data_IF_564220673110
#
_entry.id   IF_564220673110
#
_cell.length_a   1.000
_cell.length_b   1.000
_cell.length_c   1.000
_cell.angle_alpha   90.00
_cell.angle_beta   90.00
_cell.angle_gamma   90.00
#
_symmetry.space_group_name_H-M   'P 1'
#
loop_
_entity.id
_entity.type
_entity.pdbx_description
1 polymer ?
#
# COMPACT_ATOMS: atom_id res chain seq x y z
N UNK A 1 12.11 -5.63 -3.84
CA UNK A 1 11.38 -6.00 -4.60
C UNK A 1 10.37 -5.94 -3.00
N UNK A 2 8.90 -6.13 -2.82
CA UNK A 2 8.41 -6.18 -1.25
C UNK A 2 7.06 -6.67 -1.48
N UNK A 3 7.16 -8.00 -0.81
CA UNK A 3 6.28 -8.92 -1.20
C UNK A 3 4.75 -8.04 -0.17
N UNK A 4 3.78 -7.92 -0.86
CA UNK A 4 2.44 -7.61 -0.20
C UNK A 4 1.60 -8.98 0.34
N UNK A 5 1.71 -8.85 1.93
CA UNK A 5 1.19 -9.54 2.88
C UNK A 5 -0.49 -9.53 3.51
N UNK A 6 -1.34 -10.44 2.86
CA UNK A 6 -2.50 -9.67 3.40
C UNK A 6 -3.05 -10.60 4.50
N UNK A 7 -4.06 -10.71 5.07
CA UNK A 7 -5.19 -11.27 5.83
C UNK A 7 -5.16 -12.91 5.49
N UNK A 8 -4.06 -13.60 5.87
CA UNK A 8 -3.99 -14.98 5.86
C UNK A 8 -2.49 -15.19 6.37
N UNK A 9 -2.28 -16.64 6.79
CA UNK A 9 -1.14 -16.79 7.38
C UNK A 9 -0.08 -17.06 6.32
N UNK A 10 1.38 -16.76 6.95
CA UNK A 10 2.48 -16.28 6.14
C UNK A 10 3.79 -17.07 7.02
N UNK A 11 4.28 -18.09 6.12
CA UNK A 11 5.61 -18.18 6.44
C UNK A 11 6.49 -17.66 5.09
N UNK A 12 7.33 -16.40 5.74
CA UNK A 12 8.04 -15.68 4.78
C UNK A 12 9.64 -16.16 5.24
N UNK A 13 10.27 -16.96 5.76
CA UNK A 13 11.52 -17.46 6.88
C UNK A 13 11.97 -17.40 5.52
N UNK A 14 11.59 -18.17 4.38
CA UNK A 14 12.78 -18.36 2.96
C UNK A 14 12.94 -17.58 2.24
N UNK A 15 12.58 -16.04 2.96
CA UNK A 15 12.85 -14.79 1.96
C UNK A 15 14.82 -14.33 2.10
N UNK A 16 15.18 -14.26 0.67
CA UNK A 16 16.46 -13.08 0.82
C UNK A 16 15.94 -11.70 1.42
N UNK A 17 16.22 -11.55 2.65
CA UNK A 17 16.31 -10.07 3.55
C UNK A 17 16.61 -9.04 2.92
N UNK A 18 17.58 -9.22 2.04
CA UNK A 18 18.84 -8.32 1.56
C UNK A 18 18.43 -7.49 -0.28
N UNK A 19 17.09 -8.80 -0.56
CA UNK A 19 16.63 -8.43 -1.82
C UNK A 19 15.29 -8.03 -1.94
N UNK A 20 14.18 -8.63 -0.74
CA UNK A 20 12.85 -8.42 -1.04
C UNK A 20 12.18 -7.79 1.47
N UNK A 21 11.61 -7.10 0.69
CA UNK A 21 10.98 -6.55 2.02
C UNK A 21 9.88 -6.88 1.96
N UNK A 22 8.80 -7.31 3.00
CA UNK A 22 7.47 -6.96 3.21
C UNK A 22 6.73 -6.33 3.64
N UNK A 23 5.80 -5.42 2.87
CA UNK A 23 4.23 -4.94 3.67
C UNK A 23 3.47 -5.89 3.54
N UNK A 24 3.01 -6.16 5.21
CA UNK A 24 1.88 -6.71 5.84
C UNK A 24 0.62 -5.76 6.59
N UNK A 25 -0.33 -6.73 6.20
CA UNK A 25 -1.73 -5.88 6.76
C UNK A 25 -1.54 -5.88 8.10
N UNK A 26 -1.15 -4.84 8.85
CA UNK A 26 -1.23 -5.10 10.24
C UNK A 26 -2.45 -4.50 11.10
N UNK A 27 -3.28 -4.10 10.28
CA UNK A 27 -4.80 -3.58 10.91
C UNK A 27 -5.70 -3.06 9.43
N UNK A 28 -6.97 -3.41 9.62
CA UNK A 28 -8.10 -2.48 9.12
C UNK A 28 -8.97 -1.73 9.84
N UNK A 29 -8.84 -0.61 9.58
CA UNK A 29 -9.68 0.54 10.15
C UNK A 29 -10.95 0.50 9.53
N UNK A 30 -12.50 0.41 10.13
CA UNK A 30 -13.73 0.73 9.31
C UNK A 30 -14.34 1.81 9.81
N UNK A 31 -14.34 2.90 9.23
CA UNK A 31 -15.30 4.29 9.34
C UNK A 31 -16.86 3.50 9.69
N UNK A 32 -17.46 3.68 10.85
CA UNK A 32 -19.06 4.01 10.85
C UNK A 32 -19.16 5.05 11.75
N UNK A 33 -20.59 5.59 11.56
CA UNK A 33 -21.11 6.85 11.77
C UNK A 33 -19.42 7.74 12.10
N UNK A 34 -19.18 8.07 13.51
CA UNK A 34 -18.66 8.96 14.32
C UNK A 34 -17.24 7.77 15.14
N UNK A 35 -17.04 6.66 14.69
CA UNK A 35 -16.35 5.56 15.33
C UNK A 35 -15.24 4.52 14.38
N UNK A 36 -14.05 4.30 14.60
CA UNK A 36 -12.88 4.06 14.22
C UNK A 36 -13.25 2.41 14.77
N UNK A 37 -13.48 1.49 13.69
CA UNK A 37 -13.51 -0.04 14.36
C UNK A 37 -12.50 -0.68 14.23
N UNK A 38 -11.25 -0.94 14.90
CA UNK A 38 -10.22 -1.54 14.80
C UNK A 38 -10.25 -2.93 14.25
N UNK A 39 -9.72 -4.02 13.58
CA UNK A 39 -9.51 -5.18 13.38
C UNK A 39 -8.26 -5.42 13.08
N UNK A 40 -7.31 -5.53 14.34
CA UNK A 40 -6.06 -6.12 13.93
C UNK A 40 -5.52 -7.31 13.04
N UNK A 41 -4.30 -7.62 12.57
CA UNK A 41 -4.33 -8.86 11.87
C UNK A 41 -4.31 -9.78 13.13
N UNK A 42 -5.16 -10.77 12.55
CA UNK A 42 -5.53 -12.32 13.03
C UNK A 42 -4.78 -13.56 12.58
N UNK A 43 -4.30 -13.17 11.45
CA UNK A 43 -3.51 -14.46 11.01
C UNK A 43 -2.27 -14.13 11.04
N UNK A 44 -1.21 -15.42 11.02
CA UNK A 44 -0.03 -15.45 11.56
C UNK A 44 0.61 -15.49 10.65
N UNK A 45 2.24 -13.84 10.97
CA UNK A 45 3.26 -14.03 10.03
C UNK A 45 4.47 -14.28 10.33
N UNK A 46 5.16 -14.70 9.61
CA UNK A 46 6.33 -15.54 10.68
C UNK A 46 7.11 -14.95 9.30
N UNK A 47 8.48 -14.61 9.94
CA UNK A 47 9.14 -13.54 9.04
C UNK A 47 10.98 -13.78 9.60
N UNK A 48 11.70 -13.45 8.94
CA UNK A 48 13.26 -13.52 9.30
C UNK A 48 13.23 -12.53 10.64
N UNK A 49 14.10 -12.25 11.31
CA UNK A 49 14.56 -11.51 12.62
C UNK A 49 15.00 -10.34 11.74
N UNK A 50 15.37 -10.62 10.59
CA UNK A 50 16.02 -9.07 9.66
C UNK A 50 15.16 -8.64 8.83
N UNK A 51 13.83 -9.14 8.12
CA UNK A 51 13.08 -8.52 7.23
C UNK A 51 12.57 -7.24 7.92
N UNK A 52 13.09 -6.62 7.11
CA UNK A 52 12.19 -4.90 6.63
C UNK A 52 10.83 -5.02 6.92
N UNK A 53 10.36 -4.41 7.52
CA UNK A 53 8.70 -4.51 7.09
C UNK A 53 7.84 -3.23 7.40
N UNK A 54 6.96 -3.06 6.40
CA UNK A 54 6.51 -1.78 6.41
C UNK A 54 4.39 -2.35 6.88
N UNK A 55 4.07 -1.84 7.84
CA UNK A 55 3.34 -1.51 8.37
C UNK A 55 2.25 -1.34 7.52
N UNK A 56 0.76 -2.05 7.13
CA UNK A 56 -0.09 -1.43 5.99
C UNK A 56 -1.60 -1.26 7.32
N UNK A 57 -1.67 -0.41 6.78
CA UNK A 57 -3.33 0.39 7.72
C UNK A 57 -4.45 0.31 6.58
N UNK A 58 -5.15 -0.50 6.55
CA UNK A 58 -6.13 -0.70 5.52
C UNK A 58 -7.60 0.73 5.78
N UNK A 59 -8.08 1.01 5.26
CA UNK A 59 -8.83 2.47 5.91
C UNK A 59 -10.07 1.78 4.70
N UNK A 60 -11.36 1.22 5.69
CA UNK A 60 -12.45 0.80 4.82
C UNK A 60 -13.71 2.02 5.53
N UNK A 61 -14.22 2.47 4.29
CA UNK A 61 -15.50 3.11 4.70
C UNK A 61 -17.13 2.08 5.05
N UNK A 62 -17.70 2.05 5.83
CA UNK A 62 -18.61 1.84 6.14
C UNK A 62 -19.90 2.60 5.47
N UNK A 63 -21.55 2.34 5.69
CA UNK A 63 -22.48 3.64 5.45
C UNK A 63 -22.35 4.37 6.68
N UNK A 64 -22.65 5.85 6.08
CA UNK A 64 -22.99 6.76 6.73
C UNK A 64 -21.29 7.30 8.02
N UNK A 65 -20.15 7.41 7.06
CA UNK A 65 -18.48 8.08 8.14
C UNK A 65 -19.44 9.59 7.96
N UNK A 66 -18.71 10.18 9.25
CA UNK A 66 -19.27 11.33 9.40
C UNK A 66 -17.48 12.30 8.74
N UNK A 67 -16.74 11.49 9.20
CA UNK A 67 -15.40 12.05 8.79
C UNK A 67 -14.77 13.00 9.33
N UNK A 68 -14.79 13.21 10.65
CA UNK A 68 -14.56 13.86 11.64
C UNK A 68 -13.23 14.07 12.44
N UNK A 69 -12.93 15.40 12.74
CA UNK A 69 -11.41 15.03 13.48
C UNK A 69 -11.54 14.27 14.87
N UNK A 70 -12.43 13.22 15.03
CA UNK A 70 -12.46 13.21 16.51
C UNK A 70 -12.05 11.46 15.38
N UNK A 71 -12.44 11.10 14.45
CA UNK A 71 -12.08 9.85 13.42
C UNK A 71 -10.67 10.04 13.37
N UNK A 72 -10.07 11.22 12.27
CA UNK A 72 -9.07 11.78 12.22
C UNK A 72 -7.76 11.32 13.25
N UNK A 73 -8.06 11.99 14.38
CA UNK A 73 -7.17 11.66 15.94
C UNK A 73 -7.10 10.04 15.90
N UNK A 74 -8.15 9.52 16.00
CA UNK A 74 -8.36 7.77 16.39
C UNK A 74 -7.57 6.98 15.32
N UNK A 75 -7.65 7.34 14.34
CA UNK A 75 -7.16 6.73 13.03
C UNK A 75 -5.28 7.12 13.48
N UNK A 76 -5.02 8.43 13.62
CA UNK A 76 -3.56 8.57 13.61
C UNK A 76 -2.79 7.93 14.51
N UNK A 77 -3.91 7.95 15.99
CA UNK A 77 -3.43 6.98 16.94
C UNK A 77 -3.18 5.98 16.59
N UNK A 78 -3.64 5.48 16.04
CA UNK A 78 -4.26 3.47 15.74
C UNK A 78 -2.84 3.41 14.87
N UNK A 79 -2.43 4.05 14.38
CA UNK A 79 -1.50 3.91 13.37
C UNK A 79 -0.06 3.83 13.70
N UNK A 80 -0.27 5.41 14.75
CA UNK A 80 1.44 5.26 15.37
C UNK A 80 1.40 4.22 16.46
N UNK A 81 0.43 3.08 16.93
CA UNK A 81 0.79 2.12 17.23
C UNK A 81 1.56 0.93 16.89
N UNK A 82 1.23 1.21 15.44
CA UNK A 82 1.47 -0.32 14.78
C UNK A 82 3.36 0.12 14.44
N UNK A 83 3.48 1.38 14.95
CA UNK A 83 5.29 1.50 15.07
C UNK A 83 5.80 0.74 15.94
N UNK A 84 5.18 0.53 16.97
CA UNK A 84 5.76 -0.55 17.88
C UNK A 84 6.43 -2.04 17.63
N UNK A 85 5.60 -2.18 16.44
CA UNK A 85 5.20 -3.42 16.30
C UNK A 85 7.37 -4.13 15.74
N UNK A 86 7.88 -5.05 16.19
CA UNK A 86 9.15 -5.28 15.88
C UNK A 86 9.37 -5.83 14.06
N UNK A 87 10.90 -4.65 14.22
CA UNK A 87 10.99 -4.69 12.44
C UNK A 87 10.45 -3.71 11.75
N UNK A 88 9.25 -2.92 11.84
CA UNK A 88 8.67 -2.04 11.37
C UNK A 88 9.42 -0.79 11.13
N UNK A 89 9.75 -0.34 9.70
CA UNK A 89 10.93 0.74 9.11
C UNK A 89 10.16 1.41 8.28
N UNK A 90 8.69 0.84 8.12
CA UNK A 90 8.03 1.99 7.21
C UNK A 90 6.46 1.50 7.56
N UNK A 91 5.32 2.89 7.12
CA UNK A 91 4.32 2.89 7.34
C UNK A 91 3.48 2.92 5.97
N UNK A 92 2.28 2.22 5.22
CA UNK A 92 1.76 2.06 4.24
C UNK A 92 -0.02 2.65 4.47
N UNK A 93 -0.33 3.13 4.05
CA UNK A 93 -1.93 3.47 3.63
C UNK A 93 -2.68 2.58 2.92
N UNK A 94 -3.37 2.08 3.25
CA UNK A 94 -4.53 1.41 2.04
C UNK A 94 -5.91 1.77 2.14
N UNK A 95 -6.30 2.80 1.43
CA UNK A 95 -6.95 3.59 1.34
C UNK A 95 -8.04 4.16 0.02
N UNK A 96 -8.69 3.31 -0.97
CA UNK A 96 -9.08 3.87 -1.78
C UNK A 96 -10.34 4.59 -2.04
N UNK A 97 -9.74 6.07 -2.02
CA UNK A 97 -10.47 7.16 -1.44
C UNK A 97 -11.79 7.59 -2.41
N UNK A 98 -13.07 7.62 -2.30
CA UNK A 98 -13.79 8.67 -3.47
C UNK A 98 -13.04 10.26 -3.83
N UNK A 99 -13.75 10.81 -4.54
CA UNK A 99 -13.87 12.54 -4.21
C UNK A 99 -13.60 13.21 -3.18
N UNK A 100 -15.33 12.89 -2.49
CA UNK A 100 -15.88 13.53 -1.11
C UNK A 100 -14.86 13.20 -0.33
N UNK A 101 -13.74 12.31 -0.03
CA UNK A 101 -13.32 12.01 1.08
C UNK A 101 -11.60 11.97 0.82
N UNK A 102 -11.31 12.77 0.00
CA UNK A 102 -9.92 13.59 -0.14
C UNK A 102 -9.67 14.33 0.65
N UNK A 103 -10.48 15.30 1.11
CA UNK A 103 -10.33 16.55 1.76
C UNK A 103 -9.83 15.83 3.33
N UNK A 104 -10.55 14.68 3.96
CA UNK A 104 -10.04 13.91 4.92
C UNK A 104 -9.15 13.38 4.86
N UNK A 105 -8.69 12.65 3.95
CA UNK A 105 -7.83 11.95 3.67
C UNK A 105 -6.70 12.62 3.69
N UNK A 106 -6.19 14.08 3.05
CA UNK A 106 -5.39 15.02 3.11
C UNK A 106 -4.66 15.58 4.32
N UNK A 107 -5.74 15.52 5.06
CA UNK A 107 -5.60 15.99 6.85
C UNK A 107 -5.64 15.11 7.58
N UNK A 108 -5.59 13.98 7.25
CA UNK A 108 -5.14 12.70 7.97
C UNK A 108 -3.68 12.62 7.66
N UNK A 109 -3.30 12.74 6.36
CA UNK A 109 -2.01 12.71 5.62
C UNK A 109 -0.95 13.31 6.50
N UNK A 110 -1.45 14.91 6.29
CA UNK A 110 -1.20 16.08 7.56
C UNK A 110 -0.61 15.28 8.42
N UNK A 111 -1.80 15.05 9.09
CA UNK A 111 -1.36 15.06 10.46
C UNK A 111 -0.67 13.84 10.91
N UNK A 112 -0.53 12.91 10.06
CA UNK A 112 0.27 11.73 10.31
C UNK A 112 1.83 12.12 10.22
N UNK A 113 1.93 12.59 9.35
CA UNK A 113 3.49 13.06 8.66
C UNK A 113 3.93 13.65 9.94
N UNK A 114 3.05 15.00 10.85
CA UNK A 114 4.09 15.51 12.17
C UNK A 114 4.40 14.12 13.32
N UNK A 115 3.53 13.61 12.86
CA UNK A 115 4.04 12.63 14.27
C UNK A 115 4.21 11.58 13.91
N UNK A 116 5.11 10.87 13.04
CA UNK A 116 5.71 10.02 12.73
C UNK A 116 7.11 10.60 12.27
N UNK A 117 7.96 9.72 13.00
CA UNK A 117 9.55 10.14 12.92
C UNK A 117 9.83 10.63 11.69
N UNK A 118 10.47 11.53 11.73
CA UNK A 118 11.22 12.05 9.94
C UNK A 118 12.07 11.04 9.49
N UNK A 119 12.68 10.04 9.92
CA UNK A 119 13.05 8.93 8.94
C UNK A 119 12.03 8.11 8.77
N UNK A 120 11.02 7.47 9.18
CA UNK A 120 10.40 6.70 8.94
C UNK A 120 9.24 7.22 7.56
N UNK A 121 9.43 6.16 6.37
CA UNK A 121 8.98 6.56 5.09
C UNK A 121 7.50 6.33 5.26
N UNK A 122 6.64 7.26 4.81
CA UNK A 122 5.27 7.01 4.71
C UNK A 122 4.89 6.82 3.49
N UNK A 123 3.83 5.86 2.90
CA UNK A 123 3.41 5.72 1.51
C UNK A 123 2.23 5.53 1.40
N UNK A 124 1.49 5.05 0.57
CA UNK A 124 0.21 4.72 0.10
C UNK A 124 0.10 4.28 -1.24
N UNK A 125 -0.90 3.49 -0.63
CA UNK A 125 -1.53 2.75 -2.61
C UNK A 125 -2.42 3.30 -3.21
N UNK A 126 -2.14 3.47 -4.10
CA UNK A 126 -3.27 4.57 -4.92
C UNK A 126 -3.64 3.53 -6.39
N UNK A 127 -5.07 3.72 -6.63
CA UNK A 127 -5.75 3.69 -7.97
C UNK A 127 -4.49 4.18 -9.27
N UNK A 128 -4.41 3.43 -10.18
CA UNK A 128 -3.72 3.93 -10.91
C UNK A 128 -4.12 5.28 -11.94
N UNK A 129 -5.43 5.73 -11.55
CA UNK A 129 -6.09 6.90 -12.11
C UNK A 129 -5.44 8.33 -11.21
N UNK A 130 -4.94 7.93 -9.89
CA UNK A 130 -4.77 9.13 -9.03
C UNK A 130 -3.21 9.55 -9.83
N UNK A 131 -2.79 8.82 -10.76
CA UNK A 131 -1.17 8.61 -10.75
C UNK A 131 -1.26 9.63 -12.36
N UNK A 132 -2.39 9.50 -12.63
CA UNK A 132 -2.52 9.83 -14.47
C UNK A 132 -3.16 11.66 -14.40
N UNK A 133 -4.85 11.14 -14.71
CA UNK A 133 -5.65 12.00 -15.07
C UNK A 133 -6.67 12.85 -13.81
N UNK A 134 -6.09 12.63 -12.74
CA UNK A 134 -6.88 12.66 -11.60
C UNK A 134 -5.52 13.39 -9.96
N UNK A 135 -4.95 14.19 -10.91
CA UNK A 135 -3.71 14.33 -9.75
C UNK A 135 -3.68 15.08 -8.33
N UNK A 136 -5.01 14.82 -7.81
CA UNK A 136 -5.14 15.45 -6.53
C UNK A 136 -4.07 14.73 -5.21
N UNK A 137 -3.37 14.01 -5.73
CA UNK A 137 -2.06 13.41 -4.69
C UNK A 137 -0.78 14.39 -4.92
N UNK A 138 -1.17 15.21 -5.88
CA UNK A 138 0.17 15.29 -5.92
C UNK A 138 1.39 16.10 -5.20
N UNK A 139 0.52 16.79 -3.70
CA UNK A 139 0.95 17.84 -3.00
C UNK A 139 0.68 17.17 -1.33
N UNK A 140 0.62 15.47 -1.48
CA UNK A 140 0.46 14.30 -0.46
C UNK A 140 1.67 14.84 0.79
N UNK A 141 1.92 14.82 1.84
CA UNK A 141 2.52 14.83 2.56
C UNK A 141 3.50 13.53 2.62
N UNK A 142 3.50 12.22 1.46
CA UNK A 142 4.43 11.24 1.67
C UNK A 142 5.77 11.10 0.69
N UNK A 143 6.25 9.93 1.13
CA UNK A 143 7.31 9.78 0.26
C UNK A 143 7.12 8.65 -0.95
N UNK A 144 6.04 8.41 -0.93
CA UNK A 144 5.96 7.17 -2.27
C UNK A 144 4.07 6.91 -2.32
N UNK A 145 3.60 7.13 -2.89
CA UNK A 145 2.50 6.67 -3.86
C UNK A 145 2.92 5.19 -4.59
N UNK A 146 1.99 4.07 -4.36
CA UNK A 146 2.19 3.17 -5.48
C UNK A 146 1.15 2.63 -6.35
N UNK A 147 1.17 3.27 -7.41
CA UNK A 147 -0.25 2.86 -8.57
C UNK A 147 -0.17 1.32 -8.44
N UNK A 148 -1.51 1.15 -8.65
CA UNK A 148 -1.76 -0.61 -8.00
C UNK A 148 -2.75 -0.79 -9.97
N UNK A 149 -1.47 -1.34 -10.08
CA UNK A 149 -1.70 -1.63 -11.98
C UNK A 149 -2.29 -3.26 -12.19
N UNK A 150 -3.45 -3.14 -11.31
CA UNK A 150 -4.13 -4.50 -11.56
C UNK A 150 -5.59 -4.11 -11.02
N UNK A 151 -6.71 -5.19 -11.32
CA UNK A 151 -7.86 -5.03 -10.61
C UNK A 151 -8.29 -2.95 -11.39
N UNK A 152 -7.89 -2.86 -12.02
CA UNK A 152 -8.62 -1.38 -12.43
C UNK A 152 -9.90 -1.05 -12.95
N UNK A 153 -10.37 -1.94 -13.29
CA UNK A 153 -11.95 -1.78 -13.43
C UNK A 153 -12.25 -1.24 -14.72
N UNK A 154 -12.63 -0.08 -14.95
CA UNK A 154 -12.54 0.60 -16.26
C UNK A 154 -11.66 1.45 -16.62
N UNK A 155 -10.56 1.53 -15.74
CA UNK A 155 -9.32 2.60 -15.85
C UNK A 155 -8.08 1.43 -16.20
N UNK A 156 -8.85 0.00 -16.46
CA UNK A 156 -7.56 -0.54 -17.31
C UNK A 156 -6.80 -0.62 -18.58
N UNK A 157 -7.99 0.12 -19.45
CA UNK A 157 -7.90 0.50 -20.98
C UNK A 157 -6.35 1.52 -20.98
N UNK A 158 -6.82 2.49 -20.32
CA UNK A 158 -5.78 4.07 -20.43
C UNK A 158 -4.49 3.49 -19.55
N UNK A 159 -4.67 3.21 -18.24
CA UNK A 159 -3.02 2.99 -17.99
C UNK A 159 -2.23 1.88 -18.92
N UNK A 160 -3.01 0.49 -18.88
CA UNK A 160 -2.28 0.15 -19.87
C UNK A 160 -1.88 0.35 -21.37
N UNK A 161 -2.58 1.15 -22.07
CA UNK A 161 -2.23 1.82 -22.82
C UNK A 161 -1.11 2.94 -23.00
N UNK A 162 -1.09 3.42 -21.91
CA UNK A 162 0.24 4.79 -21.41
C UNK A 162 1.36 4.09 -21.25
N UNK A 163 1.29 2.99 -20.26
CA UNK A 163 2.36 1.90 -19.80
C UNK A 163 3.01 1.19 -21.00
N UNK A 164 2.28 0.88 -22.12
CA UNK A 164 2.88 -0.11 -23.34
C UNK A 164 3.35 1.03 -23.95
N UNK A 165 2.63 2.15 -24.24
CA UNK A 165 3.78 3.09 -25.49
C UNK A 165 5.26 3.99 -24.72
N UNK A 166 5.68 3.10 -23.31
CA UNK A 166 6.54 3.51 -22.97
C UNK A 166 6.67 4.95 -22.11
N UNK A 167 5.29 5.64 -22.30
CA UNK A 167 4.67 6.63 -21.29
C UNK A 167 4.93 6.52 -19.66
N UNK A 168 4.87 7.17 -18.88
CA UNK A 168 4.89 7.37 -17.45
C UNK A 168 3.97 8.24 -16.87
N UNK A 169 4.03 7.33 -15.30
CA UNK A 169 2.86 8.16 -14.50
C UNK A 169 3.05 9.98 -14.40
N UNK A 170 1.91 10.50 -14.62
CA UNK A 170 2.48 11.93 -14.64
C UNK A 170 2.57 12.45 -13.45
N UNK A 171 2.26 11.83 -12.26
CA UNK A 171 2.75 12.39 -10.50
C UNK A 171 3.89 11.87 -10.38
N UNK A 172 5.10 12.66 -9.80
CA UNK A 172 5.96 11.99 -9.27
C UNK A 172 6.46 11.20 -8.14
N UNK A 173 5.25 11.28 -7.54
CA UNK A 173 4.60 10.27 -6.26
C UNK A 173 4.66 8.96 -6.89
N UNK A 174 4.15 8.26 -8.12
CA UNK A 174 3.61 7.47 -8.34
C UNK A 174 5.11 6.78 -9.93
N UNK A 175 6.33 7.56 -9.92
CA UNK A 175 7.75 7.28 -10.71
C UNK A 175 8.54 6.33 -9.75
N UNK A 176 8.16 6.03 -8.70
CA UNK A 176 9.27 5.87 -7.67
C UNK A 176 8.76 3.62 -7.81
N UNK A 177 7.90 3.67 -7.93
CA UNK A 177 7.23 2.04 -7.72
C UNK A 177 6.32 1.66 -8.36
N UNK A 178 5.86 0.47 -9.07
CA UNK A 178 4.62 -0.47 -9.89
C UNK A 178 3.90 -1.52 -8.73
N UNK A 179 2.67 -1.18 -8.15
CA UNK A 179 2.23 -2.39 -7.52
C UNK A 179 1.59 -3.76 -8.82
N UNK A 180 1.93 -4.78 -8.87
CA UNK A 180 1.55 -5.57 -10.18
C UNK A 180 0.97 -6.79 -8.79
N UNK A 181 0.17 -7.73 -9.61
CA UNK A 181 -0.68 -8.89 -9.31
C UNK A 181 0.15 -10.07 -9.86
N UNK A 182 0.51 -11.05 -9.03
CA UNK A 182 0.66 -12.29 -9.47
C UNK A 182 -0.11 -13.01 -10.40
N UNK A 183 -1.79 -12.55 -10.64
CA UNK A 183 -2.86 -13.58 -11.69
C UNK A 183 -2.92 -12.51 -13.00
N UNK A 184 -2.59 -11.23 -12.69
CA UNK A 184 -2.59 -10.15 -13.71
C UNK A 184 -1.24 -9.74 -14.68
N UNK A 185 -0.78 -10.82 -15.34
CA UNK A 185 0.48 -10.32 -15.72
C UNK A 185 0.09 -9.12 -16.67
N UNK A 186 1.33 -7.92 -16.65
CA UNK A 186 1.45 -6.64 -17.17
C UNK A 186 2.81 -6.93 -18.26
N UNK A 187 2.08 -6.56 -19.53
CA UNK A 187 2.78 -6.58 -20.79
C UNK A 187 3.39 -5.24 -20.81
N UNK A 188 4.13 -4.96 -20.06
CA UNK A 188 5.50 -3.64 -19.99
C UNK A 188 6.77 -3.73 -19.91
N UNK A 189 7.98 -2.66 -20.68
CA UNK A 189 9.49 -2.42 -19.99
C UNK A 189 9.15 -1.69 -18.97
N UNK A 190 9.18 -2.85 -17.24
CA UNK A 190 9.58 -2.26 -16.50
C UNK A 190 11.00 -1.36 -16.31
N UNK A 191 11.32 -0.12 -15.37
CA UNK A 191 12.37 0.41 -14.88
C UNK A 191 13.10 -0.19 -13.85
N UNK A 192 13.92 -0.59 -14.37
CA UNK A 192 14.68 -1.61 -13.32
C UNK A 192 15.12 -0.56 -12.06
N UNK A 193 15.18 0.74 -11.87
CA UNK A 193 15.82 0.93 -10.81
C UNK A 193 14.11 1.52 -9.67
N UNK A 194 12.99 1.60 -10.15
CA UNK A 194 11.58 1.41 -9.48
C UNK A 194 11.59 -0.14 -8.33
N UNK A 195 11.03 0.48 -7.36
CA UNK A 195 10.75 -0.93 -7.01
C UNK A 195 9.48 -1.46 -7.10
N UNK A 196 9.47 -2.37 -7.13
CA UNK A 196 8.10 -3.65 -7.64
C UNK A 196 7.52 -4.24 -6.37
N UNK A 197 6.11 -3.70 -5.60
CA UNK A 197 5.03 -4.10 -4.98
C UNK A 197 4.43 -5.49 -5.61
N UNK A 198 4.39 -6.47 -4.99
CA UNK A 198 3.94 -7.77 -5.53
C UNK A 198 2.62 -8.12 -4.32
N UNK A 199 1.66 -8.34 -5.16
CA UNK A 199 0.17 -8.83 -4.83
C UNK A 199 -0.16 -9.91 -5.19
N UNK A 200 -0.04 -11.07 -4.21
CA UNK A 200 -0.28 -12.35 -4.94
C UNK A 200 -2.42 -12.34 -4.76
N UNK A 201 -1.98 -12.87 -6.07
CA UNK A 201 -3.63 -12.70 -6.82
C UNK A 201 -4.87 -13.71 -6.28
N UNK A 202 -3.99 -14.84 -5.69
CA UNK A 202 -4.82 -16.29 -5.59
C UNK A 202 -5.20 -16.18 -3.94
N UNK A 203 -6.09 -17.00 -2.99
CA UNK A 203 -5.93 -16.91 -1.84
C UNK A 203 -4.88 -18.02 -1.06
N UNK A 204 -3.62 -18.23 -2.02
CA UNK A 204 -3.25 -19.30 -1.19
C UNK A 204 -1.71 -18.85 -0.12
N UNK A 205 -1.44 -18.92 0.84
CA UNK A 205 0.02 -18.29 1.50
C UNK A 205 1.16 -17.87 0.33
N UNK A 206 2.36 -17.02 0.22
CA UNK A 206 3.47 -17.19 -0.22
C UNK A 206 4.20 -18.02 -0.09
N UNK A 207 4.59 -18.83 -1.36
CA UNK A 207 5.43 -20.11 -1.24
C UNK A 207 7.17 -19.50 -2.19
N UNK A 208 8.06 -20.08 -2.02
CA UNK A 208 9.38 -19.96 -2.82
C UNK A 208 9.16 -20.07 -4.02
N UNK A 209 8.82 -20.77 -4.78
CA UNK A 209 8.05 -20.83 -6.71
C UNK A 209 7.37 -19.92 -6.97
N UNK A 210 6.68 -19.26 -5.97
CA UNK A 210 5.84 -17.81 -6.65
C UNK A 210 7.17 -16.69 -6.65
N UNK A 211 8.54 -16.99 -5.53
CA UNK A 211 9.45 -15.25 -5.60
C UNK A 211 10.22 -16.00 -6.80
N UNK A 212 10.95 -17.36 -6.71
CA UNK A 212 11.64 -17.83 -8.00
C UNK A 212 10.92 -17.51 -9.19
N UNK A 213 10.25 -17.11 -9.94
CA UNK A 213 9.39 -17.04 -10.63
C UNK A 213 9.09 -15.54 -10.87
N UNK A 214 9.25 -14.72 -10.39
CA UNK A 214 9.45 -12.93 -10.36
C UNK A 214 10.55 -12.75 -10.63
N UNK A 215 11.91 -13.45 -9.59
CA UNK A 215 12.97 -13.18 -9.64
C UNK A 215 13.83 -13.02 -11.47
N UNK A 216 12.93 -14.20 -12.33
CA UNK A 216 13.21 -14.65 -13.47
C UNK A 216 13.15 -13.39 -14.46
N UNK A 217 11.78 -12.61 -14.04
CA UNK A 217 11.13 -11.89 -15.23
C UNK A 217 11.98 -10.32 -14.89
#
# INVERSE_FOLDING_TARGET
MILWAWERPEDLRFLNTDKVGVAFLAQTLVLTGNEVNTKPRQQPLKVAPQTKLIAVTRIEIDKLPVLSTIQQNEIVRLILNTLKLKNVSAVQIDFDVKVSQRGFYRELLNELRTKIPTTMPLSITALASFCLSDPWIKDLPIDEAIPMIFRMGADSNTVKAVLKKGEDFSIPLCQHSYGIATDEPLSMTFDKTRRIYVFKGTAASWIKDDIDKLLIQ
#
